data_IF_803527350402
#
_entry.id   IF_803527350402
#
_cell.length_a   1.000
_cell.length_b   1.000
_cell.length_c   1.000
_cell.angle_alpha   90.00
_cell.angle_beta   90.00
_cell.angle_gamma   90.00
#
_symmetry.space_group_name_H-M   'P 1'
#
loop_
_entity.id
_entity.type
_entity.pdbx_description
1 polymer ?
#
# COMPACT_ATOMS: atom_id res chain seq x y z
N UNK A 1 16.70 18.83 5.09
CA UNK A 1 17.98 18.05 5.40
C UNK A 1 17.82 16.73 5.63
N UNK A 2 17.01 16.72 6.59
CA UNK A 2 16.87 15.05 7.77
C UNK A 2 15.97 14.34 6.79
N UNK A 3 15.53 14.48 6.60
CA UNK A 3 14.41 13.50 5.30
C UNK A 3 15.50 12.74 4.24
N UNK A 4 16.43 13.87 3.10
CA UNK A 4 17.37 12.72 2.73
C UNK A 4 17.61 11.73 3.09
N UNK A 5 18.92 12.60 4.02
CA UNK A 5 19.58 11.61 4.52
C UNK A 5 19.10 9.77 5.55
N UNK A 6 17.58 10.26 6.14
CA UNK A 6 17.41 9.18 6.73
C UNK A 6 16.67 8.30 5.46
N UNK A 7 16.29 8.71 4.28
CA UNK A 7 15.86 7.67 3.24
C UNK A 7 17.33 6.86 2.73
N UNK A 8 18.39 7.84 2.55
CA UNK A 8 19.90 7.18 2.01
C UNK A 8 20.09 6.43 3.12
N UNK A 9 19.79 6.30 4.37
CA UNK A 9 20.53 5.05 5.66
C UNK A 9 19.81 4.05 5.15
N UNK A 10 18.47 4.40 4.68
CA UNK A 10 17.03 3.16 4.92
C UNK A 10 17.67 2.70 3.76
N UNK A 11 17.94 3.29 2.22
CA UNK A 11 18.30 2.69 1.17
C UNK A 11 19.57 1.73 1.50
N UNK A 12 20.65 2.59 2.08
CA UNK A 12 21.85 1.34 2.24
C UNK A 12 21.84 0.35 2.81
N UNK A 13 20.80 0.39 4.11
CA UNK A 13 20.79 -0.51 4.94
C UNK A 13 19.74 -2.01 4.25
N UNK A 14 19.13 -1.21 3.43
CA UNK A 14 18.28 -2.33 2.18
C UNK A 14 19.06 -2.90 1.58
N UNK A 15 19.92 -2.28 0.95
CA UNK A 15 20.86 -2.75 0.10
C UNK A 15 21.79 -3.99 0.91
N UNK A 16 22.17 -3.47 1.94
CA UNK A 16 22.77 -4.64 3.24
C UNK A 16 22.51 -5.85 2.82
N UNK A 17 21.12 -5.55 3.50
CA UNK A 17 20.13 -6.43 4.11
C UNK A 17 20.48 -7.54 3.08
N UNK A 18 19.27 -7.34 1.22
CA UNK A 18 19.50 -7.61 0.28
C UNK A 18 20.92 -8.45 -0.08
N UNK A 19 21.76 -7.71 0.23
CA UNK A 19 23.45 -8.37 -0.01
C UNK A 19 23.25 -9.50 0.61
N UNK A 20 23.15 -9.52 1.93
CA UNK A 20 23.33 -10.25 3.40
C UNK A 20 22.67 -11.64 3.00
N UNK A 21 21.38 -11.33 2.50
CA UNK A 21 20.52 -12.64 2.24
C UNK A 21 21.12 -13.61 1.40
N UNK A 22 21.48 -12.95 -0.03
CA UNK A 22 21.92 -13.43 -1.03
C UNK A 22 23.25 -14.53 -0.36
N UNK A 23 24.14 -13.68 -0.04
CA UNK A 23 25.11 -14.32 0.68
C UNK A 23 25.02 -15.88 1.40
N UNK A 24 23.95 -15.65 2.24
CA UNK A 24 23.68 -16.48 3.44
C UNK A 24 22.81 -17.53 2.46
N UNK A 25 22.15 -17.25 1.93
CA UNK A 25 21.78 -18.23 0.46
C UNK A 25 22.22 -19.17 -0.04
N UNK A 26 23.90 -18.89 -0.66
CA UNK A 26 24.91 -19.33 -1.08
C UNK A 26 25.75 -20.16 -0.35
N UNK A 27 25.81 -19.72 0.97
CA UNK A 27 26.18 -20.15 2.01
C UNK A 27 25.66 -21.58 2.18
N UNK A 28 24.31 -21.89 2.28
CA UNK A 28 23.35 -22.52 2.90
C UNK A 28 23.19 -23.63 1.53
N UNK A 29 23.50 -23.13 0.23
CA UNK A 29 23.35 -24.54 -0.79
C UNK A 29 24.69 -24.93 -1.03
N UNK A 30 25.86 -24.28 -0.32
CA UNK A 30 27.21 -24.71 -0.60
C UNK A 30 27.19 -25.80 0.66
N UNK A 31 27.16 -25.74 1.98
CA UNK A 31 26.25 -26.74 2.85
C UNK A 31 25.70 -27.58 2.42
N UNK A 32 24.59 -27.13 1.53
CA UNK A 32 24.08 -29.00 1.05
C UNK A 32 24.82 -29.66 0.17
N UNK A 33 25.23 -29.03 -0.72
CA UNK A 33 26.42 -28.98 -2.14
C UNK A 33 27.33 -30.13 -1.41
N UNK A 34 28.16 -29.78 -0.39
CA UNK A 34 29.37 -30.74 0.41
C UNK A 34 28.77 -31.44 1.20
N UNK A 35 27.39 -31.46 2.03
CA UNK A 35 27.19 -32.70 2.82
C UNK A 35 26.74 -34.05 2.06
N UNK A 36 25.99 -33.20 0.47
CA UNK A 36 25.36 -34.21 -0.25
C UNK A 36 27.08 -35.20 -0.81
N UNK A 37 27.77 -34.09 -1.27
CA UNK A 37 29.35 -35.12 -1.72
C UNK A 37 29.91 -36.02 -0.66
N UNK A 38 29.67 -35.23 0.88
CA UNK A 38 30.53 -36.15 1.33
C UNK A 38 30.02 -37.55 1.90
N UNK A 39 28.42 -37.58 1.72
CA UNK A 39 27.63 -38.60 1.86
C UNK A 39 27.99 -39.82 0.82
N UNK A 40 28.08 -39.22 -0.41
CA UNK A 40 28.25 -40.07 -1.92
C UNK A 40 29.90 -40.49 -1.60
N UNK A 41 30.71 -39.74 -1.34
CA UNK A 41 32.37 -40.58 -1.91
C UNK A 41 32.90 -40.67 -0.61
N UNK A 42 31.74 -41.04 0.88
CA UNK A 42 32.35 -41.03 2.11
C UNK A 42 33.69 -40.69 2.47
N UNK A 43 33.65 -39.21 2.42
CA UNK A 43 35.02 -38.27 2.66
C UNK A 43 34.52 -37.58 3.76
N UNK A 44 35.19 -37.83 4.37
CA UNK A 44 35.03 -36.82 5.78
C UNK A 44 35.49 -35.29 5.85
N UNK A 45 36.37 -34.93 4.95
CA UNK A 45 36.88 -34.02 4.48
C UNK A 45 35.91 -33.08 4.06
N UNK A 46 34.79 -33.14 2.97
CA UNK A 46 33.85 -32.79 2.86
C UNK A 46 32.91 -32.02 3.94
N UNK A 47 32.79 -33.17 5.03
CA UNK A 47 31.90 -32.57 6.34
C UNK A 47 33.09 -31.52 6.96
N UNK A 48 33.69 -31.67 7.01
CA UNK A 48 34.57 -30.48 7.90
C UNK A 48 34.64 -29.29 7.07
N UNK A 49 34.74 -29.57 6.14
CA UNK A 49 33.95 -27.95 5.11
C UNK A 49 33.23 -27.46 5.13
N UNK A 50 31.70 -28.27 5.63
CA UNK A 50 30.61 -27.86 5.83
C UNK A 50 30.66 -27.06 6.79
N UNK A 51 30.81 -28.05 8.55
CA UNK A 51 31.44 -27.45 9.29
C UNK A 51 31.74 -25.99 9.86
N UNK A 52 32.51 -25.70 8.80
CA UNK A 52 33.27 -24.36 8.85
C UNK A 52 32.56 -23.50 8.21
N UNK A 53 31.73 -23.67 7.14
CA UNK A 53 31.38 -22.59 7.00
C UNK A 53 29.74 -22.68 7.67
N UNK A 54 28.91 -23.58 7.97
CA UNK A 54 28.22 -23.43 9.13
C UNK A 54 28.51 -22.54 10.32
N UNK A 55 29.34 -22.56 11.24
CA UNK A 55 30.27 -21.59 12.08
C UNK A 55 30.67 -20.37 11.81
N UNK A 56 31.24 -20.23 10.62
CA UNK A 56 30.48 -18.79 9.79
C UNK A 56 29.52 -18.18 9.37
N UNK A 57 28.50 -19.19 9.12
CA UNK A 57 27.28 -18.79 9.40
C UNK A 57 26.47 -18.20 10.76
N UNK A 58 26.86 -18.99 11.75
CA UNK A 58 26.35 -18.33 12.90
C UNK A 58 26.96 -17.40 13.67
N UNK A 59 27.96 -16.84 13.03
CA UNK A 59 29.27 -15.65 13.48
C UNK A 59 28.45 -14.66 12.38
N UNK A 60 27.84 -15.03 11.69
CA UNK A 60 26.94 -13.59 10.82
C UNK A 60 26.31 -12.69 12.06
N UNK A 61 26.63 -11.38 12.02
CA UNK A 61 25.62 -11.00 12.81
C UNK A 61 24.10 -10.35 11.82
N UNK A 62 23.24 -10.80 11.79
CA UNK A 62 22.17 -11.14 10.55
C UNK A 62 21.84 -9.21 11.04
N UNK A 63 21.80 -8.75 10.01
CA UNK A 63 21.27 -7.60 9.87
C UNK A 63 19.72 -7.56 9.92
N UNK A 64 19.07 -7.04 10.57
CA UNK A 64 17.42 -6.95 10.96
C UNK A 64 16.73 -6.65 9.25
N UNK A 65 16.44 -7.45 9.19
CA UNK A 65 15.04 -6.90 8.02
C UNK A 65 14.74 -5.66 8.62
N UNK A 66 14.99 -4.66 7.72
CA UNK A 66 14.44 -2.95 8.08
C UNK A 66 13.01 -3.39 8.26
N UNK A 67 12.32 -3.49 9.32
CA UNK A 67 10.94 -3.53 9.72
C UNK A 67 10.04 -2.51 9.37
N UNK A 68 9.57 -2.51 8.18
CA UNK A 68 8.26 -1.98 7.67
C UNK A 68 7.54 -1.27 8.13
N UNK A 69 7.24 -2.53 9.74
CA UNK A 69 6.02 -2.16 10.46
C UNK A 69 6.56 -1.34 11.20
N UNK A 70 7.34 -0.91 11.66
CA UNK A 70 7.38 0.29 12.61
C UNK A 70 7.61 1.65 12.02
N UNK A 71 7.36 1.76 10.65
CA UNK A 71 7.76 3.47 9.93
C UNK A 71 6.40 3.40 9.91
N UNK A 72 5.61 4.73 10.67
CA UNK A 72 4.70 5.58 10.39
C UNK A 72 4.94 5.81 8.58
N UNK A 73 3.61 5.41 7.57
CA UNK A 73 3.71 6.15 6.28
C UNK A 73 3.82 7.24 6.69
N UNK A 74 4.26 8.30 5.95
CA UNK A 74 4.53 9.53 5.77
C UNK A 74 3.55 10.23 5.23
N UNK A 75 2.08 9.96 5.35
CA UNK A 75 0.33 10.45 4.97
C UNK A 75 0.01 11.88 5.33
N UNK A 76 1.35 12.24 4.81
CA UNK A 76 1.00 13.75 4.64
C UNK A 76 -0.35 14.16 3.85
N UNK A 77 -0.60 14.07 3.97
CA UNK A 77 -2.74 14.44 3.30
C UNK A 77 -2.31 16.08 3.34
N UNK A 78 -1.26 17.33 2.91
CA UNK A 78 -1.71 18.42 3.21
C UNK A 78 -2.32 18.53 1.70
N UNK A 79 -3.28 19.04 1.92
CA UNK A 79 -4.44 19.56 1.11
C UNK A 79 -4.03 21.31 1.00
N UNK A 80 -2.88 21.12 -0.26
CA UNK A 80 -2.74 22.88 -0.26
C UNK A 80 -4.11 23.85 -0.56
N UNK A 81 -5.06 22.92 -1.18
CA UNK A 81 -6.00 23.63 -1.73
C UNK A 81 -7.74 23.25 -0.64
N UNK A 82 -7.85 24.35 0.15
CA UNK A 82 -8.42 24.45 0.94
C UNK A 82 -10.31 24.00 0.27
N UNK A 83 -10.37 22.57 0.48
CA UNK A 83 -12.37 22.38 -0.34
C UNK A 83 -13.17 23.66 0.79
N UNK A 84 -14.20 24.07 0.17
CA UNK A 84 -14.69 25.23 0.34
C UNK A 84 -15.66 24.37 2.57
N UNK A 85 -15.98 25.51 2.66
CA UNK A 85 -16.76 25.50 3.81
C UNK A 85 -17.74 23.53 3.71
N UNK A 86 -18.86 23.83 2.49
CA UNK A 86 -19.60 22.40 2.55
C UNK A 86 -18.70 21.55 1.28
N UNK A 87 -18.57 20.38 1.77
CA UNK A 87 -17.29 19.10 1.02
C UNK A 87 -19.23 18.45 0.13
N UNK A 88 -19.77 17.66 1.29
CA UNK A 88 -20.65 17.03 0.15
C UNK A 88 -22.41 17.20 1.32
N UNK A 89 -23.10 17.57 0.27
CA UNK A 89 -24.51 17.45 0.93
C UNK A 89 -25.58 16.80 0.00
N UNK A 90 -26.05 16.20 0.21
CA UNK A 90 -27.03 14.95 0.06
C UNK A 90 -28.16 15.20 0.64
N UNK A 91 -29.59 15.51 0.21
CA UNK A 91 -30.64 15.70 -0.05
C UNK A 91 -31.83 14.77 -0.37
N UNK A 92 -32.63 14.22 0.18
CA UNK A 92 -33.88 13.73 -0.18
C UNK A 92 -33.42 12.70 -0.90
N UNK A 93 -32.28 11.31 -0.88
CA UNK A 93 -31.44 10.80 -1.03
C UNK A 93 -32.56 9.83 -1.08
N UNK A 94 -32.97 9.26 -2.38
CA UNK A 94 -33.79 7.51 -2.50
C UNK A 94 -32.87 6.72 -3.45
N UNK A 95 -32.87 5.81 -3.09
CA UNK A 95 -32.31 4.43 -3.12
C UNK A 95 -32.93 2.75 -3.21
N UNK A 96 -33.04 2.22 -4.14
CA UNK A 96 -33.56 0.86 -4.02
C UNK A 96 -33.15 -0.26 -4.95
N UNK A 97 -32.86 -1.24 -4.62
CA UNK A 97 -32.32 -2.58 -5.24
C UNK A 97 -34.03 -3.67 -5.24
N UNK A 98 -34.69 -3.37 -6.55
CA UNK A 98 -35.69 -3.91 -6.73
C UNK A 98 -36.79 -3.40 -5.75
N UNK A 99 -37.29 -4.43 -4.97
CA UNK A 99 -38.08 -4.27 -3.79
C UNK A 99 -37.49 -3.57 -2.97
N UNK A 100 -36.01 -3.94 -2.36
CA UNK A 100 -35.54 -3.37 -1.22
C UNK A 100 -35.22 -2.23 -1.21
N UNK A 101 -35.89 -1.23 -0.26
CA UNK A 101 -35.30 0.32 0.00
C UNK A 101 -34.14 -0.10 0.41
N UNK A 102 -33.58 0.85 0.39
CA UNK A 102 -31.84 1.15 0.87
C UNK A 102 -31.55 2.52 1.66
N UNK A 103 -32.20 3.59 0.80
CA UNK A 103 -32.24 4.88 1.04
C UNK A 103 -33.65 5.46 1.14
N UNK A 104 -34.69 5.79 2.22
CA UNK A 104 -35.56 6.91 1.76
C UNK A 104 -35.60 8.35 2.57
N UNK A 105 -35.57 8.94 2.01
CA UNK A 105 -35.59 10.46 2.13
C UNK A 105 -33.86 10.42 3.06
N UNK A 106 -33.06 10.10 2.42
CA UNK A 106 -31.82 10.35 3.23
C UNK A 106 -30.95 11.38 3.17
N UNK A 107 -30.64 12.02 4.21
CA UNK A 107 -30.39 13.54 3.94
C UNK A 107 -28.68 13.41 4.86
N UNK A 108 -27.79 13.65 4.26
CA UNK A 108 -26.08 13.99 5.22
C UNK A 108 -25.46 15.34 4.70
N UNK A 109 -24.90 16.43 5.49
CA UNK A 109 -24.23 17.05 5.13
C UNK A 109 -22.93 16.94 5.62
N UNK A 110 -21.29 16.66 5.02
CA UNK A 110 -20.10 17.34 5.30
C UNK A 110 -19.29 18.41 5.12
N UNK A 111 -18.81 18.86 6.15
CA UNK A 111 -17.97 20.05 6.22
C UNK A 111 -16.59 20.41 6.30
N UNK A 112 -15.96 20.70 6.11
CA UNK A 112 -14.65 21.07 5.58
C UNK A 112 -13.33 20.86 7.05
N UNK A 113 -13.02 19.80 7.27
CA UNK A 113 -12.12 19.60 8.46
C UNK A 113 -12.88 18.73 9.44
N UNK A 114 -14.00 17.64 9.29
CA UNK A 114 -15.12 16.89 9.94
C UNK A 114 -14.62 15.67 9.50
N UNK A 115 -14.52 14.64 10.08
CA UNK A 115 -13.85 13.54 10.10
C UNK A 115 -15.48 12.55 10.34
N UNK A 116 -16.15 12.02 9.39
CA UNK A 116 -17.86 11.38 9.73
C UNK A 116 -17.16 9.63 9.74
N UNK A 117 -17.94 8.99 10.40
CA UNK A 117 -18.03 7.49 10.34
C UNK A 117 -18.67 6.93 10.58
N UNK A 118 -19.45 6.08 9.17
CA UNK A 118 -20.67 5.25 9.23
C UNK A 118 -20.49 4.43 9.87
N UNK A 119 -21.54 4.15 10.51
CA UNK A 119 -21.94 2.75 11.44
C UNK A 119 -23.35 2.19 11.23
N UNK A 120 -23.04 0.68 11.40
CA UNK A 120 -24.08 -0.35 10.79
C UNK A 120 -23.81 -1.43 10.64
N UNK A 121 -24.80 -1.96 10.28
CA UNK A 121 -24.88 -3.59 10.26
C UNK A 121 -24.45 -3.99 8.79
N UNK A 122 -24.29 -5.12 8.45
CA UNK A 122 -23.88 -5.60 7.36
C UNK A 122 -25.36 -5.37 6.21
N UNK A 123 -25.23 -4.86 4.92
CA UNK A 123 -26.09 -4.93 4.44
C UNK A 123 -27.11 -3.54 4.60
N UNK A 124 -26.73 -2.58 5.62
CA UNK A 124 -27.41 -1.24 5.95
C UNK A 124 -27.43 0.16 4.99
N UNK A 125 -26.57 -0.16 3.79
CA UNK A 125 -26.53 0.79 2.92
C UNK A 125 -25.44 1.15 2.40
N UNK A 126 -24.03 1.18 3.54
CA UNK A 126 -22.71 1.76 3.91
C UNK A 126 -22.02 2.11 2.54
N UNK A 127 -22.09 0.91 1.95
CA UNK A 127 -20.68 0.74 0.64
C UNK A 127 -21.72 1.29 -0.67
N UNK A 128 -23.46 1.30 -0.30
CA UNK A 128 -23.97 1.79 -1.50
C UNK A 128 -24.09 3.13 -1.16
N UNK A 129 -24.17 3.70 -0.18
CA UNK A 129 -23.76 5.34 -0.12
C UNK A 129 -22.39 5.96 -0.52
N UNK A 130 -20.79 4.81 -0.36
CA UNK A 130 -20.07 5.69 -0.71
C UNK A 130 -19.98 5.25 -1.95
N UNK A 131 -20.33 4.30 -3.34
CA UNK A 131 -20.52 3.91 -4.54
C UNK A 131 -21.32 5.27 -5.37
N UNK A 132 -22.14 5.61 -4.43
CA UNK A 132 -23.04 6.91 -4.81
C UNK A 132 -22.25 8.45 -4.97
N UNK A 133 -21.53 8.54 -3.72
CA UNK A 133 -20.37 9.45 -3.47
C UNK A 133 -19.72 9.42 -4.40
N UNK A 134 -18.97 8.01 -4.79
CA UNK A 134 -17.76 8.32 -5.62
C UNK A 134 -18.09 7.98 -7.10
N UNK A 135 -19.69 8.36 -7.61
CA UNK A 135 -20.17 7.98 -8.88
C UNK A 135 -19.84 6.63 -9.39
N UNK A 136 -19.96 5.61 -8.60
CA UNK A 136 -19.78 4.33 -9.42
C UNK A 136 -21.26 4.11 -9.31
N UNK A 137 -22.34 4.53 -8.84
CA UNK A 137 -23.76 4.29 -8.95
C UNK A 137 -24.63 5.50 -9.14
N UNK A 138 -24.76 5.50 -10.53
CA UNK A 138 -25.96 6.42 -10.82
C UNK A 138 -27.17 6.73 -10.68
N UNK A 139 -27.33 5.22 -10.42
CA UNK A 139 -28.86 4.75 -10.02
C UNK A 139 -29.74 5.47 -8.56
N UNK A 140 -29.90 6.42 -8.50
CA UNK A 140 -30.59 6.83 -7.75
C UNK A 140 -31.50 8.56 -7.68
N UNK A 141 -32.57 8.88 -6.02
CA UNK A 141 -33.08 9.87 -7.12
C UNK A 141 -32.76 11.05 -5.88
N UNK A 142 -32.86 12.32 -5.34
CA UNK A 142 -32.58 13.25 -4.78
C UNK A 142 -31.48 14.35 -5.08
N UNK A 143 -30.66 14.75 -4.57
CA UNK A 143 -29.98 15.68 -4.78
C UNK A 143 -28.33 15.23 -4.41
N UNK A 144 -27.39 15.45 -4.70
CA UNK A 144 -25.69 14.70 -4.33
C UNK A 144 -25.39 16.10 -4.99
N UNK A 145 -24.59 16.71 -3.80
CA UNK A 145 -23.73 18.12 -4.24
C UNK A 145 -22.58 17.81 -3.88
N UNK A 146 -21.43 17.78 -4.87
CA UNK A 146 -19.88 18.08 -4.06
C UNK A 146 -19.17 18.76 -4.70
N UNK A 147 -18.54 19.38 -3.76
CA UNK A 147 -17.90 20.53 -3.60
C UNK A 147 -16.68 20.53 -4.98
N UNK A 148 -17.11 21.89 -5.65
CA UNK A 148 -15.62 21.23 -6.93
C UNK A 148 -13.95 21.39 -6.74
N UNK A 149 -14.23 21.96 -5.41
CA UNK A 149 -12.90 22.23 -5.17
C UNK A 149 -12.64 20.55 -4.21
N UNK A 150 -13.65 19.94 -3.95
CA UNK A 150 -13.34 18.53 -3.35
C UNK A 150 -12.40 17.97 -4.25
N UNK A 151 -11.20 17.38 -4.22
CA UNK A 151 -10.28 16.31 -4.58
C UNK A 151 -10.87 14.77 -3.85
N UNK A 152 -11.70 14.07 -4.53
CA UNK A 152 -11.93 12.65 -3.65
C UNK A 152 -10.74 11.44 -3.86
N UNK A 153 -10.67 11.06 -2.58
CA UNK A 153 -9.71 9.71 -2.57
C UNK A 153 -10.34 8.96 -2.08
N UNK A 154 -10.69 8.11 -3.00
CA UNK A 154 -11.11 6.40 -2.26
C UNK A 154 -10.27 5.50 -2.21
N UNK A 155 -10.44 4.37 -1.07
CA UNK A 155 -9.96 3.31 -1.07
C UNK A 155 -10.86 2.56 -0.62
N UNK A 156 -10.80 1.38 -1.53
CA UNK A 156 -11.91 0.62 -1.74
C UNK A 156 -11.72 -0.50 -0.68
N UNK A 157 -12.83 -1.52 -0.07
CA UNK A 157 -12.57 -2.86 0.76
C UNK A 157 -11.34 -3.68 -0.33
N UNK A 158 -11.79 -4.18 -1.13
CA UNK A 158 -11.03 -4.47 -2.51
C UNK A 158 -10.34 -3.73 -3.25
N UNK A 159 -9.05 -3.89 -3.24
CA UNK A 159 -8.60 -2.95 -4.75
C UNK A 159 -7.90 -3.63 -5.31
N UNK A 160 -8.34 -3.44 -6.47
CA UNK A 160 -8.52 -3.69 -8.24
C UNK A 160 -7.81 -2.83 -8.96
N UNK A 161 -7.02 -3.18 -9.80
CA UNK A 161 -5.91 -1.90 -10.61
C UNK A 161 -6.81 -2.48 -11.79
N UNK A 162 -6.90 -1.33 -13.13
CA UNK A 162 -7.76 -1.62 -14.39
C UNK A 162 -6.45 -2.87 -15.10
N UNK A 163 -5.54 -2.67 -14.81
CA UNK A 163 -4.26 -3.13 -15.64
C UNK A 163 -3.35 -3.90 -14.39
N UNK A 164 -3.54 -5.28 -14.27
CA UNK A 164 -3.17 -6.19 -12.95
C UNK A 164 -1.61 -6.49 -13.73
N UNK A 165 -1.45 -6.10 -14.99
CA UNK A 165 -0.01 -6.22 -15.71
C UNK A 165 1.07 -5.90 -15.55
N UNK A 166 0.18 -4.47 -15.22
CA UNK A 166 1.68 -3.10 -15.08
C UNK A 166 2.15 -3.48 -13.98
N UNK A 167 3.59 -2.31 -14.00
CA UNK A 167 4.28 -2.60 -13.16
C UNK A 167 4.09 -1.34 -12.13
N UNK A 168 4.45 -1.66 -11.06
CA UNK A 168 4.19 -0.59 -9.89
C UNK A 168 4.85 1.43 -10.38
N UNK A 169 5.96 0.90 -11.07
CA UNK A 169 6.57 1.66 -11.84
C UNK A 169 5.77 2.96 -13.02
N UNK A 170 5.32 1.88 -13.91
CA UNK A 170 4.68 2.15 -14.73
C UNK A 170 2.78 2.81 -14.64
N UNK A 171 2.71 2.46 -13.61
CA UNK A 171 1.38 2.43 -12.87
C UNK A 171 1.52 4.60 -12.58
N UNK A 172 2.65 4.69 -12.12
CA UNK A 172 2.51 6.05 -11.82
C UNK A 172 3.31 6.39 -12.47
N UNK A 173 3.86 6.30 -13.53
CA UNK A 173 5.08 7.24 -14.30
C UNK A 173 3.71 7.51 -15.57
N UNK A 174 2.62 7.46 -15.90
CA UNK A 174 1.82 7.36 -16.43
C UNK A 174 0.72 8.34 -16.10
N UNK A 175 0.76 8.77 -14.48
CA UNK A 175 -0.17 9.48 -14.09
C UNK A 175 0.65 10.65 -13.58
N UNK A 176 1.88 10.87 -13.35
CA UNK A 176 2.64 11.36 -12.58
C UNK A 176 4.32 11.80 -13.49
N UNK A 177 4.16 13.01 -14.27
CA UNK A 177 4.87 13.24 -15.23
C UNK A 177 6.38 13.90 -15.04
N UNK A 178 6.94 13.37 -14.26
CA UNK A 178 7.96 13.08 -13.79
C UNK A 178 9.32 12.02 -13.93
N UNK A 179 10.63 12.33 -13.59
CA UNK A 179 11.74 11.38 -13.86
C UNK A 179 11.70 9.96 -13.45
N UNK A 180 12.49 9.13 -13.98
CA UNK A 180 12.20 7.79 -13.34
C UNK A 180 12.58 7.98 -11.86
N UNK A 181 13.96 8.70 -11.28
CA UNK A 181 14.70 8.99 -9.97
C UNK A 181 13.38 9.65 -9.51
N UNK A 182 12.61 10.90 -9.76
CA UNK A 182 11.73 11.13 -8.94
C UNK A 182 10.76 10.17 -8.49
N UNK A 183 10.17 9.57 -9.35
CA UNK A 183 9.26 8.11 -9.73
C UNK A 183 10.07 7.40 -8.40
N UNK A 184 11.41 6.72 -8.18
CA UNK A 184 11.75 5.81 -7.48
C UNK A 184 11.88 6.68 -6.33
N UNK A 185 12.19 7.87 -6.19
CA UNK A 185 12.19 8.19 -4.62
C UNK A 185 10.88 8.77 -4.14
N UNK A 186 10.03 8.61 -4.52
CA UNK A 186 8.64 9.09 -4.09
C UNK A 186 8.20 7.77 -3.73
N UNK A 187 8.01 6.80 -4.34
CA UNK A 187 7.79 5.43 -4.32
C UNK A 187 8.45 4.93 -3.46
N UNK A 188 10.00 4.83 -3.31
CA UNK A 188 10.45 4.53 -1.83
C UNK A 188 9.98 5.11 -0.50
N UNK A 189 9.19 6.39 -0.40
CA UNK A 189 8.36 6.72 1.02
C UNK A 189 7.41 5.95 0.84
N UNK A 190 6.83 5.30 0.62
CA UNK A 190 5.79 3.56 0.31
C UNK A 190 6.12 2.65 0.07
N UNK A 191 7.36 2.39 0.99
CA UNK A 191 8.64 1.23 0.59
C UNK A 191 8.51 0.16 -0.60
N UNK A 192 8.78 1.11 -1.49
CA UNK A 192 8.83 0.22 -2.92
C UNK A 192 10.35 0.49 -3.58
N UNK A 193 11.00 -0.39 -2.76
CA UNK A 193 12.77 0.22 -2.49
C UNK A 193 13.11 -1.04 -4.22
N UNK A 194 14.42 0.08 -5.27
CA UNK A 194 14.46 -0.96 -6.18
C UNK A 194 14.10 -1.81 -7.35
N UNK A 195 14.24 -3.40 -7.31
CA UNK A 195 13.74 -3.56 -8.36
C UNK A 195 12.24 -3.73 -7.73
N UNK A 196 11.68 -3.63 -6.77
CA UNK A 196 10.72 -3.74 -6.42
C UNK A 196 8.93 -2.90 -6.90
N UNK A 197 9.72 -1.70 -7.75
CA UNK A 197 9.27 -1.13 -8.28
C UNK A 197 8.90 -1.59 -9.83
N UNK A 198 9.51 -2.44 -9.84
CA UNK A 198 9.42 -2.85 -11.39
C UNK A 198 7.87 -4.43 -11.11
N UNK A 199 7.87 -4.73 -10.10
CA UNK A 199 6.39 -5.49 -9.49
C UNK A 199 5.94 -5.52 -10.39
N UNK A 200 4.64 -6.61 -11.04
CA UNK A 200 3.58 -6.46 -11.22
C UNK A 200 2.54 -6.24 -10.25
N UNK A 201 1.18 -5.37 -10.54
CA UNK A 201 0.73 -5.26 -9.29
C UNK A 201 -0.30 -6.79 -9.03
N UNK A 202 -0.19 -7.10 -10.30
CA UNK A 202 -1.41 -8.59 -9.76
C UNK A 202 -0.39 -9.50 -8.60
N UNK A 203 0.83 -9.10 -8.35
CA UNK A 203 1.63 -9.75 -7.51
C UNK A 203 2.04 -9.16 -5.98
N UNK A 204 1.32 -8.11 -5.69
CA UNK A 204 1.11 -6.92 -4.44
C UNK A 204 0.40 -7.76 -3.84
N UNK A 205 0.42 -8.22 -2.28
CA UNK A 205 0.13 -8.09 -1.09
C UNK A 205 -0.79 -7.13 -0.88
N UNK A 206 -1.95 -7.66 -0.25
CA UNK A 206 -3.10 -6.94 0.12
C UNK A 206 -2.60 -5.41 0.83
N UNK A 207 -1.43 -5.47 1.97
CA UNK A 207 -0.93 -4.65 2.48
C UNK A 207 0.07 -3.16 1.45
N UNK A 208 0.86 -4.12 0.37
CA UNK A 208 0.93 -3.29 -0.97
C UNK A 208 0.32 -2.75 -1.46
N UNK A 209 -0.90 -2.99 -1.85
CA UNK A 209 -1.67 -2.31 -2.37
C UNK A 209 -2.34 -1.16 -2.24
N UNK A 210 -2.65 -1.36 -0.99
CA UNK A 210 -3.20 -0.15 -0.03
C UNK A 210 -1.88 0.81 0.36
N UNK A 211 -0.43 0.52 0.05
CA UNK A 211 0.16 1.16 0.11
C UNK A 211 0.81 2.21 -1.10
N UNK A 212 0.19 1.07 -2.41
CA UNK A 212 0.85 2.12 -3.06
C UNK A 212 -0.58 2.97 -3.96
N UNK A 213 -2.31 2.78 -3.03
CA UNK A 213 -3.13 3.14 -3.59
C UNK A 213 -2.63 4.45 -2.71
N UNK A 214 -2.10 4.40 -1.15
CA UNK A 214 -2.46 5.39 -0.52
C UNK A 214 -1.19 6.37 -1.17
N UNK A 215 0.23 6.31 -1.70
CA UNK A 215 1.23 7.09 -2.53
C UNK A 215 0.20 7.79 -3.95
N UNK A 216 -1.00 7.15 -4.23
CA UNK A 216 -1.71 7.61 -5.36
C UNK A 216 -2.46 8.99 -5.17
N UNK A 217 -2.98 8.70 -3.78
CA UNK A 217 -3.70 9.80 -3.32
C UNK A 217 -3.43 10.97 -3.07
N UNK A 218 -1.80 10.94 -2.65
CA UNK A 218 -1.03 12.16 -1.85
C UNK A 218 -0.62 12.27 -3.05
N UNK A 219 -0.26 12.07 -4.58
CA UNK A 219 -0.13 12.77 -5.61
C UNK A 219 -1.36 13.64 -6.13
N UNK A 220 -2.80 12.56 -6.30
CA UNK A 220 -3.75 13.33 -6.24
C UNK A 220 -3.95 14.68 -5.57
N UNK A 221 -3.33 14.65 -4.52
CA UNK A 221 -3.58 16.35 -3.57
C UNK A 221 -4.98 15.86 -3.12
N UNK A 222 -4.98 14.82 -3.02
CA UNK A 222 -6.75 14.23 -2.60
C UNK A 222 -6.88 15.04 -1.21
N UNK A 223 -7.91 16.20 -0.63
CA UNK A 223 -8.29 16.49 0.19
C UNK A 223 -10.06 16.37 0.77
N UNK A 224 -10.26 15.01 0.14
CA UNK A 224 -11.85 14.86 0.58
C UNK A 224 -11.30 12.87 0.68
N UNK A 225 -11.11 12.43 1.41
CA UNK A 225 -10.77 11.09 1.72
C UNK A 225 -12.12 10.04 2.46
N UNK A 226 -12.31 9.06 1.54
CA UNK A 226 -13.28 8.19 1.66
C UNK A 226 -12.64 6.78 2.17
N UNK A 227 -12.91 6.40 3.20
CA UNK A 227 -12.27 5.07 3.35
C UNK A 227 -13.21 3.93 3.51
N UNK A 228 -13.85 2.49 2.49
CA UNK A 228 -14.05 1.72 3.16
C UNK A 228 -13.48 0.59 3.89
N UNK A 229 -13.65 -0.14 4.86
CA UNK A 229 -13.40 -0.89 5.59
C UNK A 229 -11.86 -0.83 5.64
N UNK A 230 -10.52 -0.12 6.12
CA UNK A 230 -9.34 -0.03 5.40
C UNK A 230 -8.87 -0.59 6.45
N UNK A 231 -9.17 -0.98 7.52
CA UNK A 231 -8.73 -2.13 8.80
C UNK A 231 -8.47 -3.63 8.72
N UNK A 232 -8.82 -3.65 7.50
CA UNK A 232 -9.01 -5.58 6.94
C UNK A 232 -7.55 -5.42 5.74
N UNK A 233 -6.79 -4.66 5.68
CA UNK A 233 -5.69 -4.81 4.84
C UNK A 233 -4.91 -3.76 5.49
N UNK A 234 -4.86 -3.49 6.54
CA UNK A 234 -3.49 -2.74 7.23
C UNK A 234 -3.26 -3.64 8.14
N UNK A 235 -2.29 -4.47 8.77
CA UNK A 235 -1.58 -4.99 9.88
C UNK A 235 -1.50 -3.68 10.45
N UNK A 236 -2.34 -3.42 11.43
CA UNK A 236 -2.05 -2.19 12.00
C UNK A 236 -1.32 -2.97 13.53
N UNK A 237 -0.19 -3.32 13.15
CA UNK A 237 0.70 -3.87 14.11
C UNK A 237 0.41 -2.74 15.27
N UNK A 238 0.22 -3.22 16.26
CA UNK A 238 -0.33 -2.83 17.89
C UNK A 238 0.98 -1.99 18.25
#
# INVERSE_FOLDING_TARGET
YFVKEDERRTLAQFEKYKTQTKQIEKMKESIKKLRSFGQIEQNESFFKRAKCIERRLEKLEIIDKVSVEKRKLPININSTSRSGKDVLIIQNLNKKYGNNIVFNNFNMEVYYGEKVRLIGENGSGKSTLINIIVGKDLDFTGNLKINPSAKIGYIPQEIKFQNEKETIFDYFSNEYNKTQTEIRTFLAKYMFFGENVFKRLENLSGGERVRLLLAKLVIKETNFLILDEPTNHLDIGT
#
